data_IF_576403374111
#
_entry.id   IF_576403374111
#
_cell.length_a   1.000
_cell.length_b   1.000
_cell.length_c   1.000
_cell.angle_alpha   90.00
_cell.angle_beta   90.00
_cell.angle_gamma   90.00
#
_symmetry.space_group_name_H-M   'P 1'
#
loop_
_entity.id
_entity.type
_entity.pdbx_description
1 polymer ?
#
# COMPACT_ATOMS: atom_id res chain seq x y z
N UNK A 1 87.18 50.33 -25.59
CA UNK A 1 87.16 50.73 -24.32
C UNK A 1 86.00 49.94 -23.52
N UNK A 2 86.25 49.39 -22.26
CA UNK A 2 85.35 49.33 -21.13
C UNK A 2 83.93 48.85 -21.41
N UNK A 3 83.73 47.55 -20.96
CA UNK A 3 82.29 47.06 -20.36
C UNK A 3 82.09 48.03 -18.95
N UNK A 4 81.03 47.93 -18.45
CA UNK A 4 79.81 46.53 -18.24
C UNK A 4 78.87 47.26 -17.78
N UNK A 5 77.54 46.09 -17.92
CA UNK A 5 76.20 45.85 -16.33
C UNK A 5 75.43 45.71 -17.45
N UNK A 6 74.81 43.96 -17.30
CA UNK A 6 74.38 43.30 -15.94
C UNK A 6 73.07 42.57 -16.35
N UNK A 7 73.40 41.14 -16.39
CA UNK A 7 72.66 39.78 -15.92
C UNK A 7 71.01 39.52 -15.70
N UNK A 8 70.93 38.55 -15.91
CA UNK A 8 70.27 37.41 -15.81
C UNK A 8 68.56 37.80 -16.37
N UNK A 9 67.96 37.04 -17.34
CA UNK A 9 67.07 35.73 -16.60
C UNK A 9 66.05 35.98 -17.13
N UNK A 10 64.82 34.91 -17.80
CA UNK A 10 64.75 33.87 -17.17
C UNK A 10 64.07 33.03 -18.19
N UNK A 11 64.60 31.74 -17.40
CA UNK A 11 63.76 30.67 -18.78
C UNK A 11 62.43 30.21 -18.38
N UNK A 12 61.78 29.78 -18.84
CA UNK A 12 60.30 29.24 -18.99
C UNK A 12 59.73 28.12 -17.92
N UNK A 13 58.75 27.99 -17.26
CA UNK A 13 57.97 27.23 -16.83
C UNK A 13 56.60 27.63 -17.02
N UNK A 14 56.43 26.63 -17.79
CA UNK A 14 54.57 26.59 -18.05
C UNK A 14 54.21 26.09 -17.01
N UNK A 15 53.40 26.21 -15.49
CA UNK A 15 53.01 25.27 -14.70
C UNK A 15 51.64 24.31 -15.66
N UNK A 16 51.97 23.46 -15.64
CA UNK A 16 50.95 22.59 -15.57
C UNK A 16 50.03 22.29 -14.46
N UNK A 17 49.08 23.18 -14.22
CA UNK A 17 48.22 22.71 -13.17
C UNK A 17 47.39 21.27 -13.13
N UNK A 18 48.05 20.35 -12.89
CA UNK A 18 47.43 18.97 -12.47
C UNK A 18 45.88 19.19 -11.39
N UNK A 19 44.59 19.20 -11.68
CA UNK A 19 43.92 19.49 -10.86
C UNK A 19 44.04 18.04 -10.43
N UNK A 20 44.11 18.05 -9.05
CA UNK A 20 44.17 16.72 -8.06
C UNK A 20 42.41 16.80 -7.60
N UNK A 21 41.86 15.61 -8.64
CA UNK A 21 40.32 15.65 -8.21
C UNK A 21 40.37 14.96 -7.26
N UNK A 22 39.71 15.73 -6.17
CA UNK A 22 39.52 14.56 -4.92
C UNK A 22 38.97 13.66 -4.83
N UNK A 23 39.23 12.70 -4.51
CA UNK A 23 38.36 10.58 -3.94
C UNK A 23 37.03 11.17 -3.53
N UNK A 24 37.13 12.01 -3.05
CA UNK A 24 35.45 12.24 -1.93
C UNK A 24 33.88 12.31 -3.05
N UNK A 25 34.56 13.11 -4.65
CA UNK A 25 33.33 13.73 -6.03
C UNK A 25 33.05 12.65 -5.89
N UNK A 26 33.15 11.11 -6.06
CA UNK A 26 32.86 10.13 -6.92
C UNK A 26 31.77 9.09 -6.20
N UNK A 27 31.85 9.31 -4.66
CA UNK A 27 31.00 9.04 -4.05
C UNK A 27 29.63 9.19 -4.03
N UNK A 28 29.24 11.00 -3.86
CA UNK A 28 28.08 11.64 -4.22
C UNK A 28 27.22 11.47 -5.65
N UNK A 29 27.59 11.59 -6.15
CA UNK A 29 27.45 10.67 -7.80
C UNK A 29 26.59 9.15 -7.74
N UNK A 30 27.28 8.87 -7.29
CA UNK A 30 26.70 7.35 -6.20
C UNK A 30 25.27 7.17 -6.01
N UNK A 31 25.09 7.56 -4.62
CA UNK A 31 24.73 7.95 -3.52
C UNK A 31 23.14 8.42 -4.39
N UNK A 32 23.13 9.24 -5.13
CA UNK A 32 22.25 10.16 -5.68
C UNK A 32 21.46 8.98 -6.76
N UNK A 33 21.91 8.39 -7.60
CA UNK A 33 21.78 7.01 -8.40
C UNK A 33 21.18 6.25 -7.28
N UNK A 34 20.87 5.83 -6.75
CA UNK A 34 20.60 4.71 -6.20
C UNK A 34 19.40 5.03 -5.07
N UNK A 35 19.11 6.84 -4.90
CA UNK A 35 17.71 7.15 -4.78
C UNK A 35 16.55 7.17 -5.70
N UNK A 36 17.00 6.83 -6.77
CA UNK A 36 15.77 6.74 -7.54
C UNK A 36 14.82 5.16 -7.93
N UNK A 37 14.77 4.51 -7.02
CA UNK A 37 14.37 3.21 -7.72
C UNK A 37 13.07 2.79 -6.16
N UNK A 38 12.86 4.08 -5.95
CA UNK A 38 11.26 3.99 -4.85
C UNK A 38 10.70 4.97 -5.27
N UNK A 39 10.13 5.09 -6.18
CA UNK A 39 8.55 5.85 -6.40
C UNK A 39 7.96 5.13 -7.41
N UNK A 40 7.18 4.31 -6.84
CA UNK A 40 5.81 3.93 -7.71
C UNK A 40 4.36 4.17 -6.75
N UNK A 41 4.72 5.71 -6.70
CA UNK A 41 3.59 6.16 -6.05
C UNK A 41 2.96 7.40 -7.18
N UNK A 42 2.46 7.46 -8.04
CA UNK A 42 2.03 8.17 -8.86
C UNK A 42 2.10 8.34 -11.05
N UNK A 43 2.72 7.38 -11.38
CA UNK A 43 2.16 7.15 -12.09
C UNK A 43 0.81 7.00 -12.43
N UNK A 44 -0.27 7.54 -12.92
CA UNK A 44 -2.23 7.20 -13.40
C UNK A 44 -1.34 6.42 -15.00
N UNK A 45 -0.95 5.42 -14.91
CA UNK A 45 -1.10 4.57 -16.28
C UNK A 45 -2.78 4.48 -16.31
N UNK A 46 -2.98 5.76 -17.32
CA UNK A 46 -4.60 5.68 -17.82
C UNK A 46 -5.06 4.52 -18.63
N UNK A 47 -4.14 3.06 -18.45
CA UNK A 47 -4.76 2.16 -19.02
C UNK A 47 -4.55 0.70 -17.85
N UNK A 48 -4.15 0.97 -16.38
CA UNK A 48 -4.33 0.36 -15.20
C UNK A 48 -5.87 -0.21 -14.93
N UNK A 49 -6.50 -1.03 -15.24
CA UNK A 49 -7.58 -1.65 -15.07
C UNK A 49 -7.53 -2.00 -13.42
N UNK A 50 -8.49 -1.78 -12.53
CA UNK A 50 -8.33 -2.50 -10.94
C UNK A 50 -8.30 -3.09 -10.69
N UNK A 51 -8.13 -4.08 -10.00
CA UNK A 51 -7.60 -5.56 -9.59
C UNK A 51 -9.39 -5.78 -9.95
N UNK A 52 -10.33 -5.47 -9.27
CA UNK A 52 -11.92 -5.38 -9.14
C UNK A 52 -12.21 -5.43 -10.31
N UNK A 53 -11.32 -5.35 -11.58
CA UNK A 53 -12.72 -4.78 -12.90
C UNK A 53 -11.73 -5.47 -14.15
N UNK A 54 -10.61 -5.95 -13.54
CA UNK A 54 -9.86 -6.97 -14.53
C UNK A 54 -10.39 -8.35 -14.29
N UNK A 55 -10.96 -9.18 -15.17
CA UNK A 55 -11.57 -10.14 -15.70
C UNK A 55 -10.83 -11.36 -15.47
N UNK A 56 -8.62 -10.85 -15.94
CA UNK A 56 -8.11 -12.20 -15.48
C UNK A 56 -8.10 -12.51 -14.05
N UNK A 57 -9.01 -11.58 -13.03
CA UNK A 57 -8.82 -12.10 -11.51
C UNK A 57 -10.23 -12.33 -10.86
N UNK A 58 -11.04 -11.81 -11.92
CA UNK A 58 -12.90 -12.77 -11.81
C UNK A 58 -12.67 -13.87 -10.56
N UNK A 59 -11.96 -14.94 -11.16
CA UNK A 59 -12.06 -16.06 -10.41
C UNK A 59 -11.57 -15.90 -8.95
N UNK A 60 -10.75 -15.31 -8.46
CA UNK A 60 -10.08 -15.16 -6.97
C UNK A 60 -11.40 -14.23 -6.37
N UNK A 61 -12.50 -13.88 -6.76
CA UNK A 61 -13.34 -12.66 -6.19
C UNK A 61 -14.78 -13.21 -6.29
N UNK A 62 -14.67 -14.54 -5.23
CA UNK A 62 -15.71 -15.05 -4.82
C UNK A 62 -16.76 -14.84 -3.74
N UNK A 63 -17.43 -13.92 -3.55
CA UNK A 63 -18.17 -13.67 -2.21
C UNK A 63 -18.94 -14.57 -2.17
N UNK A 64 -19.32 -15.67 -2.98
CA UNK A 64 -20.38 -16.64 -2.44
C UNK A 64 -19.57 -18.01 -1.44
N UNK A 65 -18.41 -17.74 -1.98
CA UNK A 65 -17.47 -18.90 -1.34
C UNK A 65 -17.01 -18.07 0.04
N UNK A 66 -16.60 -17.22 0.09
CA UNK A 66 -16.38 -16.16 1.35
C UNK A 66 -17.42 -16.08 2.41
N UNK A 67 -18.45 -16.09 2.00
CA UNK A 67 -19.97 -15.91 3.32
C UNK A 67 -19.96 -17.35 3.76
N UNK A 68 -19.85 -18.63 2.94
CA UNK A 68 -19.80 -20.15 3.25
C UNK A 68 -19.26 -20.61 3.80
N UNK A 69 -17.63 -19.69 4.13
CA UNK A 69 -16.78 -20.47 5.22
C UNK A 69 -17.06 -21.21 6.53
N UNK A 70 -16.93 -21.67 6.93
CA UNK A 70 -17.32 -22.89 8.23
C UNK A 70 -16.46 -22.31 9.78
N UNK A 71 -17.13 -21.52 10.27
CA UNK A 71 -16.61 -20.98 11.89
C UNK A 71 -16.25 -20.08 11.90
N UNK A 72 -15.31 -19.48 12.68
CA UNK A 72 -14.89 -17.78 12.53
C UNK A 72 -13.38 -17.32 11.74
N UNK A 73 -14.36 -16.17 10.96
CA UNK A 73 -13.17 -15.74 10.35
C UNK A 73 -12.13 -14.51 11.05
N UNK A 74 -11.06 -14.56 11.04
CA UNK A 74 -10.58 -13.60 12.08
C UNK A 74 -9.46 -12.49 10.57
N UNK A 75 -9.76 -10.60 11.15
CA UNK A 75 -8.61 -10.39 10.12
C UNK A 75 -7.68 -10.51 11.15
N UNK A 76 -6.75 -10.47 9.69
CA UNK A 76 -4.91 -10.63 10.53
C UNK A 76 -4.32 -9.55 10.00
N UNK A 77 -4.77 -8.67 9.25
CA UNK A 77 -4.11 -7.65 8.54
C UNK A 77 -5.00 -6.56 7.90
N UNK A 78 -5.11 -5.10 7.96
CA UNK A 78 -5.73 -4.30 7.31
C UNK A 78 -4.92 -3.33 7.15
N UNK A 79 -5.63 -2.35 6.06
CA UNK A 79 -4.49 -0.89 5.97
C UNK A 79 -5.37 -0.36 5.97
N UNK A 80 -6.39 0.16 7.02
CA UNK A 80 -7.12 0.99 7.32
C UNK A 80 -6.13 2.35 7.81
N UNK A 81 -6.46 3.23 7.29
CA UNK A 81 -5.69 4.88 8.09
C UNK A 81 -6.31 5.02 9.19
N UNK A 82 -6.18 4.59 10.92
CA UNK A 82 -6.80 4.59 11.83
C UNK A 82 -5.83 4.70 12.78
N UNK A 83 -5.81 5.72 13.80
CA UNK A 83 -5.39 5.76 14.88
C UNK A 83 -5.31 4.70 15.46
N UNK A 84 -6.22 4.22 16.36
CA UNK A 84 -7.03 3.14 17.23
C UNK A 84 -7.84 2.62 15.99
N UNK A 85 -7.48 1.65 15.49
CA UNK A 85 -8.33 0.20 14.72
C UNK A 85 -8.51 -0.78 15.80
N UNK A 86 -9.73 -1.55 15.59
CA UNK A 86 -10.27 -2.16 16.89
C UNK A 86 -9.58 -3.26 16.00
N UNK A 87 -9.08 -4.37 17.03
CA UNK A 87 -8.39 -5.43 17.70
C UNK A 87 -9.34 -6.74 17.38
N UNK A 88 -8.41 -7.84 16.98
CA UNK A 88 -9.12 -8.99 16.89
C UNK A 88 -10.67 -9.18 16.48
N UNK A 89 -10.87 -8.24 15.33
CA UNK A 89 -11.98 -8.38 13.99
C UNK A 89 -12.68 -9.62 14.27
N UNK A 90 -13.16 -9.83 14.15
CA UNK A 90 -13.93 -11.51 13.55
C UNK A 90 -15.38 -11.43 12.84
N UNK A 91 -15.90 -12.10 12.23
CA UNK A 91 -17.00 -12.68 11.32
C UNK A 91 -17.33 -14.10 11.57
N UNK A 92 -18.63 -14.30 12.21
CA UNK A 92 -19.01 -15.49 12.23
C UNK A 92 -20.35 -15.55 11.68
N UNK A 93 -20.69 -16.54 10.68
CA UNK A 93 -22.08 -17.25 9.96
C UNK A 93 -23.52 -17.34 10.96
N UNK A 94 -24.04 -16.54 11.33
CA UNK A 94 -25.03 -17.40 12.50
C UNK A 94 -26.08 -18.06 11.50
N UNK A 95 -26.52 -17.50 10.43
CA UNK A 95 -27.52 -18.05 9.19
C UNK A 95 -27.10 -17.77 7.78
N UNK A 96 -27.81 -19.05 7.43
CA UNK A 96 -28.07 -17.94 5.75
C UNK A 96 -29.45 -18.35 5.54
N UNK A 97 -29.67 -17.16 5.18
CA UNK A 97 -31.53 -16.93 4.90
C UNK A 97 -31.88 -17.24 3.35
N UNK A 98 -31.35 -17.24 2.53
CA UNK A 98 -31.01 -17.70 1.13
C UNK A 98 -29.30 -17.49 0.51
N UNK A 99 -29.83 -17.35 -0.70
CA UNK A 99 -28.26 -17.31 -1.42
C UNK A 99 -27.85 -16.48 -1.58
N UNK A 100 -28.42 -15.13 -1.62
CA UNK A 100 -27.63 -14.22 -1.65
C UNK A 100 -27.67 -13.18 -0.03
N UNK A 101 -28.25 -13.33 0.97
CA UNK A 101 -28.72 -13.13 2.27
C UNK A 101 -27.89 -14.05 3.44
N UNK A 102 -27.43 -13.57 4.22
CA UNK A 102 -27.04 -13.98 5.13
C UNK A 102 -26.89 -13.60 6.24
N UNK A 103 -27.08 -14.04 7.86
CA UNK A 103 -26.63 -13.14 9.18
C UNK A 103 -25.48 -13.61 9.46
N UNK A 104 -24.63 -12.83 9.94
CA UNK A 104 -23.35 -12.70 10.64
C UNK A 104 -23.67 -12.14 12.13
N UNK A 105 -22.54 -12.65 13.12
CA UNK A 105 -21.84 -11.88 14.30
C UNK A 105 -21.05 -10.92 13.95
N UNK A 106 -20.59 -10.33 13.91
CA UNK A 106 -19.27 -9.18 14.11
C UNK A 106 -19.16 -9.27 15.44
N UNK A 107 -17.43 -9.17 15.62
CA UNK A 107 -17.12 -9.10 16.74
C UNK A 107 -15.78 -8.42 16.54
N UNK A 108 -15.42 -7.16 17.48
CA UNK A 108 -14.11 -6.82 17.84
C UNK A 108 -13.82 -6.57 19.33
N UNK A 109 -12.60 -6.03 19.33
CA UNK A 109 -12.03 -5.52 20.97
C UNK A 109 -11.58 -3.76 21.04
N UNK A 110 -12.27 -3.08 21.87
CA UNK A 110 -11.22 -1.81 21.27
C UNK A 110 -10.52 -1.54 21.93
N UNK A 111 -9.53 -0.62 21.47
CA UNK A 111 -8.20 -0.20 21.61
C UNK A 111 -8.16 0.35 23.21
N UNK A 112 -8.91 0.75 23.37
CA UNK A 112 -8.94 1.90 24.59
C UNK A 112 -9.47 1.33 25.83
N UNK A 113 -10.44 0.03 25.64
CA UNK A 113 -10.99 -1.30 26.33
C UNK A 113 -10.93 -2.70 26.21
N UNK A 114 -9.41 -2.77 26.18
CA UNK A 114 -8.64 -3.64 25.13
C UNK A 114 -9.89 -5.39 25.99
N UNK A 115 -10.30 -5.11 27.36
CA UNK A 115 -11.13 -6.34 28.36
C UNK A 115 -12.42 -6.30 27.62
N UNK A 116 -12.79 -5.48 26.89
CA UNK A 116 -14.81 -5.40 26.22
C UNK A 116 -13.80 -5.80 25.02
N UNK A 117 -15.08 -6.98 24.87
CA UNK A 117 -15.21 -7.44 23.36
C UNK A 117 -16.76 -6.82 23.05
N UNK A 118 -16.99 -5.89 21.69
CA UNK A 118 -18.03 -5.33 21.09
C UNK A 118 -18.50 -6.45 20.18
N UNK A 119 -19.61 -7.07 20.09
CA UNK A 119 -20.35 -7.82 19.30
C UNK A 119 -21.59 -7.54 19.34
N UNK A 120 -21.87 -7.93 17.68
CA UNK A 120 -23.17 -7.49 17.50
C UNK A 120 -23.81 -8.28 15.47
N UNK A 121 -25.00 -8.22 15.92
CA UNK A 121 -25.36 -9.18 14.68
C UNK A 121 -25.95 -8.13 13.42
N UNK A 122 -25.54 -8.67 12.03
CA UNK A 122 -25.68 -7.59 10.85
C UNK A 122 -25.76 -8.56 9.71
N UNK A 123 -26.65 -7.96 8.64
CA UNK A 123 -26.88 -8.59 7.26
C UNK A 123 -25.82 -8.78 6.33
N UNK A 124 -25.21 -9.66 6.02
CA UNK A 124 -24.18 -9.83 5.03
C UNK A 124 -25.13 -9.86 3.32
N UNK A 125 -25.26 -9.41 2.53
CA UNK A 125 -26.30 -9.21 1.12
C UNK A 125 -25.21 -9.20 0.13
N UNK A 126 -25.03 -10.25 -0.57
CA UNK A 126 -24.59 -10.28 -1.96
C UNK A 126 -24.93 -9.37 -3.17
N UNK A 127 -23.16 -9.05 -3.69
CA UNK A 127 -23.92 -8.77 -4.90
C UNK A 127 -22.82 -8.93 -6.06
N UNK A 128 -23.29 -8.54 -7.22
CA UNK A 128 -22.77 -8.45 -8.76
C UNK A 128 -22.11 -6.81 -8.91
N UNK A 129 -20.88 -6.41 -8.61
CA UNK A 129 -20.20 -5.25 -9.14
C UNK A 129 -19.14 -5.55 -10.60
N UNK A 130 -19.62 -4.50 -11.25
CA UNK A 130 -18.54 -4.64 -12.53
C UNK A 130 -19.58 -5.18 -13.74
N UNK A 131 -18.66 -6.02 -14.31
CA UNK A 131 -18.71 -7.24 -15.22
C UNK A 131 -18.56 -8.69 -15.05
N UNK A 132 -18.29 -8.88 -13.50
CA UNK A 132 -18.63 -9.81 -12.92
C UNK A 132 -19.80 -10.50 -13.24
N UNK A 133 -19.79 -12.32 -13.69
CA UNK A 133 -21.08 -12.45 -13.71
C UNK A 133 -21.71 -13.41 -12.17
N UNK A 134 -20.10 -13.94 -11.37
CA UNK A 134 -20.69 -13.97 -10.27
C UNK A 134 -20.80 -12.77 -9.26
N UNK A 135 -21.01 -13.12 -7.55
CA UNK A 135 -21.11 -12.75 -6.29
C UNK A 135 -19.93 -12.35 -6.09
N UNK A 136 -19.40 -11.22 -6.51
CA UNK A 136 -18.02 -10.67 -5.91
C UNK A 136 -18.00 -9.82 -4.91
N UNK A 137 -19.05 -8.59 -4.53
CA UNK A 137 -19.29 -7.95 -3.19
C UNK A 137 -20.21 -8.55 -2.47
N UNK A 138 -20.14 -7.52 -1.31
CA UNK A 138 -21.36 -8.13 -0.32
C UNK A 138 -21.41 -6.40 0.69
N UNK A 139 -22.86 -6.23 1.20
CA UNK A 139 -23.03 -5.10 1.80
C UNK A 139 -23.31 -5.52 3.05
N UNK A 140 -22.56 -4.68 4.10
CA UNK A 140 -22.82 -4.97 5.46
C UNK A 140 -22.56 -3.76 6.55
N UNK A 141 -23.14 -3.99 7.44
CA UNK A 141 -23.14 -2.71 8.48
C UNK A 141 -21.32 -3.15 9.25
N UNK A 142 -20.61 -2.33 9.08
CA UNK A 142 -19.55 -2.80 10.35
C UNK A 142 -19.79 -2.27 11.65
N UNK A 143 -20.41 -1.44 11.83
CA UNK A 143 -20.39 -0.60 13.32
C UNK A 143 -22.36 -0.43 13.41
N UNK A 144 -22.50 -0.63 14.65
CA UNK A 144 -23.76 -0.25 14.44
C UNK A 144 -24.51 1.16 14.33
N UNK A 145 -23.32 2.20 14.83
CA UNK A 145 -23.90 4.06 14.24
C UNK A 145 -23.58 4.12 12.70
N UNK A 146 -23.02 3.32 12.05
CA UNK A 146 -22.90 3.54 10.75
C UNK A 146 -23.90 2.65 9.79
N UNK A 147 -23.91 3.53 8.63
CA UNK A 147 -25.07 2.81 7.61
C UNK A 147 -24.23 1.46 7.09
N UNK A 148 -25.10 0.76 5.92
CA UNK A 148 -24.41 -0.21 5.51
C UNK A 148 -23.31 -0.23 4.11
N UNK A 149 -22.43 -0.76 4.28
CA UNK A 149 -20.99 -0.19 3.10
C UNK A 149 -21.26 -1.75 2.48
N UNK A 150 -20.55 -1.17 1.12
CA UNK A 150 -20.23 -2.29 -0.22
C UNK A 150 -19.14 -2.80 -0.26
N UNK A 151 -18.57 -3.51 0.12
CA UNK A 151 -17.20 -3.75 0.32
C UNK A 151 -17.06 -5.19 -0.89
N UNK A 152 -15.50 -5.45 -1.66
CA UNK A 152 -15.43 -6.33 -2.57
C UNK A 152 -14.14 -6.55 -2.66
#
# INVERSE_FOLDING_TARGET
LRSPHGLHGLKTHSKLVVSKMSRTTLRFTLMLLAASSLVCGSIQDENCIPYEEDPRYFMYQNASEAVNIDGKMYVMSQNFNSTLPPLCDSAERVAKINDTYFNFTLAAVLPLAPDIVVKFNTSFVLSKTGNHTDYNAMTYKYTTMEPAKLRK
#
